data_IF_767925019038
#
_entry.id   IF_767925019038
#
_cell.length_a   1.000
_cell.length_b   1.000
_cell.length_c   1.000
_cell.angle_alpha   90.00
_cell.angle_beta   90.00
_cell.angle_gamma   90.00
#
_symmetry.space_group_name_H-M   'P 1'
#
loop_
_entity.id
_entity.type
_entity.pdbx_description
1 polymer ?
#
# COMPACT_ATOMS: atom_id res chain seq x y z
N UNK A 1 -43.60 -3.21 3.35
CA UNK A 1 -42.55 -3.65 3.40
C UNK A 1 -41.11 -2.64 3.79
N UNK A 2 -41.49 -1.83 3.44
CA UNK A 2 -40.59 -0.82 3.98
C UNK A 2 -40.13 -0.64 5.00
N UNK A 3 -41.13 -0.48 6.18
CA UNK A 3 -40.40 -0.54 7.92
C UNK A 3 -40.07 -2.03 7.97
N UNK A 4 -40.08 -3.41 7.66
CA UNK A 4 -39.24 -3.90 7.90
C UNK A 4 -38.20 -4.40 7.55
N UNK A 5 -37.74 -3.32 6.60
CA UNK A 5 -36.54 -3.17 5.95
C UNK A 5 -35.47 -2.10 7.14
N UNK A 6 -36.10 -1.46 7.33
CA UNK A 6 -35.45 -0.66 7.90
C UNK A 6 -35.05 -1.06 9.88
N UNK A 7 -36.00 -1.94 9.95
CA UNK A 7 -35.99 -2.74 11.03
C UNK A 7 -35.21 -4.07 11.00
N UNK A 8 -34.90 -4.25 10.21
CA UNK A 8 -33.47 -5.23 9.60
C UNK A 8 -32.10 -5.12 10.08
N UNK A 9 -32.45 -3.42 9.25
CA UNK A 9 -30.98 -2.75 9.19
C UNK A 9 -30.51 -2.05 10.58
N UNK A 10 -30.87 -1.71 11.12
CA UNK A 10 -31.56 -1.58 12.90
C UNK A 10 -31.00 -2.58 13.66
N UNK A 11 -31.10 -3.40 13.09
CA UNK A 11 -30.84 -4.61 13.44
C UNK A 11 -29.55 -5.29 13.67
N UNK A 12 -29.49 -5.21 12.43
CA UNK A 12 -27.84 -5.66 11.85
C UNK A 12 -27.25 -4.94 12.20
N UNK A 13 -27.11 -3.14 11.99
CA UNK A 13 -25.93 -2.28 12.90
C UNK A 13 -25.67 -2.63 14.70
N UNK A 14 -26.70 -3.64 15.53
CA UNK A 14 -26.93 -3.27 16.37
C UNK A 14 -26.20 -4.68 16.62
N UNK A 15 -26.32 -5.96 16.28
CA UNK A 15 -25.34 -6.88 16.25
C UNK A 15 -24.23 -7.06 15.06
N UNK A 16 -23.70 -6.25 14.72
CA UNK A 16 -23.03 -6.06 13.86
C UNK A 16 -21.41 -6.64 13.84
N UNK A 17 -20.89 -7.53 15.78
CA UNK A 17 -19.92 -7.60 16.28
C UNK A 17 -20.39 -9.24 16.18
N UNK A 18 -21.33 -9.20 16.43
CA UNK A 18 -22.04 -10.78 16.77
C UNK A 18 -21.85 -11.79 15.47
N UNK A 19 -22.64 -11.01 13.99
CA UNK A 19 -22.28 -11.07 12.73
C UNK A 19 -21.05 -11.40 11.98
N UNK A 20 -19.96 -10.24 12.07
CA UNK A 20 -18.96 -10.24 11.95
C UNK A 20 -18.07 -12.05 12.54
N UNK A 21 -18.16 -12.02 14.21
CA UNK A 21 -17.55 -13.05 14.61
C UNK A 21 -18.29 -14.30 13.82
N UNK A 22 -19.45 -14.56 13.46
CA UNK A 22 -20.39 -15.60 13.00
C UNK A 22 -19.78 -15.99 11.78
N UNK A 23 -19.57 -14.67 10.94
CA UNK A 23 -19.37 -14.68 9.33
C UNK A 23 -17.54 -15.14 9.87
N UNK A 24 -16.32 -15.02 10.59
CA UNK A 24 -15.49 -15.67 10.42
C UNK A 24 -15.16 -16.86 10.83
N UNK A 25 -16.03 -17.69 12.04
CA UNK A 25 -16.37 -18.59 12.16
C UNK A 25 -16.75 -19.71 11.34
N UNK A 26 -17.62 -19.48 10.47
CA UNK A 26 -18.03 -20.15 9.11
C UNK A 26 -17.29 -20.24 7.80
N UNK A 27 -16.16 -19.53 7.92
CA UNK A 27 -14.98 -18.96 6.83
C UNK A 27 -14.56 -20.12 7.35
N UNK A 28 -13.74 -19.68 8.60
CA UNK A 28 -12.35 -20.73 9.11
C UNK A 28 -12.91 -22.05 9.37
N UNK A 29 -14.14 -22.64 9.61
CA UNK A 29 -14.07 -23.92 9.47
C UNK A 29 -14.56 -24.37 7.82
N UNK A 30 -14.50 -23.91 6.79
CA UNK A 30 -14.53 -24.36 5.38
C UNK A 30 -13.26 -23.92 5.29
N UNK A 31 -12.59 -23.14 5.26
CA UNK A 31 -10.93 -23.02 4.70
C UNK A 31 -10.15 -23.68 5.55
N UNK A 32 -10.35 -24.36 6.80
CA UNK A 32 -10.03 -25.56 7.15
C UNK A 32 -10.41 -26.65 6.57
N UNK A 33 -11.33 -27.07 6.31
CA UNK A 33 -11.91 -27.98 5.39
C UNK A 33 -11.06 -28.26 3.85
N UNK A 34 -10.72 -27.13 3.04
CA UNK A 34 -10.09 -26.89 1.92
C UNK A 34 -8.90 -27.50 2.35
N UNK A 35 -8.51 -26.28 3.10
CA UNK A 35 -7.04 -27.10 3.88
C UNK A 35 -6.64 -28.15 3.81
N UNK A 36 -7.29 -29.19 4.53
CA UNK A 36 -7.13 -30.81 4.42
C UNK A 36 -7.35 -31.67 3.50
N UNK A 37 -8.70 -31.36 2.59
CA UNK A 37 -8.78 -31.75 1.51
C UNK A 37 -7.74 -31.67 0.32
N UNK A 38 -6.70 -30.31 0.19
CA UNK A 38 -6.07 -29.77 -0.67
C UNK A 38 -4.67 -29.39 -0.85
N UNK A 39 -4.03 -30.23 0.92
CA UNK A 39 -3.08 -30.18 1.61
C UNK A 39 -1.44 -30.00 0.76
N UNK A 40 -1.99 -30.81 -0.13
CA UNK A 40 -0.61 -31.10 -1.18
C UNK A 40 -0.38 -29.74 -2.07
N UNK A 41 -1.61 -29.32 -3.13
CA UNK A 41 -1.51 -28.20 -3.49
C UNK A 41 -1.38 -26.93 -2.36
N UNK A 42 -2.07 -26.69 -1.61
CA UNK A 42 -1.30 -25.92 -0.90
C UNK A 42 0.02 -25.52 -0.05
N UNK A 43 0.59 -26.67 -0.30
CA UNK A 43 2.29 -27.21 0.36
C UNK A 43 3.07 -26.97 -1.31
N UNK A 44 2.55 -27.05 -2.00
CA UNK A 44 3.25 -26.38 -3.34
C UNK A 44 3.41 -25.24 -3.76
N UNK A 45 1.84 -24.67 -3.18
CA UNK A 45 2.30 -23.07 -3.32
C UNK A 45 2.87 -22.22 -2.64
N UNK A 46 3.06 -23.04 -1.06
CA UNK A 46 4.03 -22.10 -0.18
C UNK A 46 5.70 -22.66 -0.64
N UNK A 47 5.74 -23.25 -1.00
CA UNK A 47 7.21 -23.66 -1.74
C UNK A 47 7.46 -22.71 -2.63
N UNK A 48 6.87 -22.77 -3.89
CA UNK A 48 6.96 -22.39 -4.55
C UNK A 48 6.83 -20.79 -4.34
N UNK A 49 5.96 -20.17 -3.36
CA UNK A 49 5.74 -18.87 -3.06
C UNK A 49 7.39 -18.44 -2.31
N UNK A 50 7.72 -19.17 -1.42
CA UNK A 50 9.00 -19.27 -0.74
C UNK A 50 10.39 -19.42 -1.91
N UNK A 51 10.32 -19.80 -2.63
CA UNK A 51 10.73 -19.65 -3.66
C UNK A 51 10.94 -18.42 -4.51
N UNK A 52 9.89 -17.79 -4.66
CA UNK A 52 9.62 -16.49 -5.12
C UNK A 52 10.55 -15.42 -4.39
N UNK A 53 10.44 -15.41 -2.78
CA UNK A 53 10.99 -14.30 -2.28
C UNK A 53 12.28 -14.81 -1.89
N UNK A 54 12.87 -15.90 -1.80
CA UNK A 54 14.54 -16.19 -1.57
C UNK A 54 15.28 -16.18 -2.91
N UNK A 55 14.39 -15.98 -4.01
CA UNK A 55 15.10 -15.06 -5.21
C UNK A 55 14.92 -13.82 -5.01
N UNK A 56 16.10 -13.39 -3.89
CA UNK A 56 16.67 -12.20 -3.82
C UNK A 56 17.47 -11.86 -5.81
N UNK A 57 16.42 -9.97 -6.01
CA UNK A 57 16.63 -9.38 -7.35
C UNK A 57 18.36 -9.48 -7.31
N UNK A 58 19.20 -10.38 -7.88
CA UNK A 58 20.66 -10.36 -8.01
C UNK A 58 20.85 -8.66 -8.80
N UNK A 59 20.47 -7.14 -8.79
CA UNK A 59 20.86 -6.14 -8.71
C UNK A 59 19.40 -5.24 -7.81
N UNK A 60 20.21 -5.17 -6.53
CA UNK A 60 20.06 -4.11 -5.52
C UNK A 60 21.73 -3.22 -5.47
N UNK A 61 21.69 -2.02 -6.24
CA UNK A 61 22.87 -1.40 -5.77
C UNK A 61 23.36 -1.78 -4.19
N UNK A 62 24.77 -1.35 -3.84
CA UNK A 62 25.42 -1.22 -3.14
C UNK A 62 24.79 -0.44 -1.54
N UNK A 63 24.89 -1.28 -0.58
CA UNK A 63 24.48 -0.98 0.45
C UNK A 63 25.16 0.33 0.90
N UNK A 64 23.90 1.43 1.33
CA UNK A 64 24.86 2.39 2.28
C UNK A 64 25.52 1.94 3.37
N UNK A 65 26.51 2.23 3.93
CA UNK A 65 27.48 1.51 5.53
C UNK A 65 26.44 2.70 6.34
N UNK A 66 25.90 1.87 7.07
CA UNK A 66 25.65 2.84 8.41
C UNK A 66 26.86 2.20 9.50
N UNK A 67 27.62 3.14 9.81
CA UNK A 67 28.63 2.79 11.06
C UNK A 67 27.92 2.58 12.47
N UNK A 68 27.45 1.28 12.66
CA UNK A 68 26.87 0.97 14.27
C UNK A 68 27.90 1.58 15.36
N UNK A 69 27.63 2.48 15.80
CA UNK A 69 27.83 2.36 17.04
C UNK A 69 27.10 1.76 18.09
N UNK A 70 27.33 1.44 19.29
CA UNK A 70 26.64 0.37 20.18
C UNK A 70 25.53 1.50 20.45
N UNK A 71 23.90 0.74 21.13
CA UNK A 71 23.69 1.70 21.25
C UNK A 71 23.36 1.65 23.42
N UNK A 72 23.41 2.74 23.93
CA UNK A 72 22.97 2.84 25.40
C UNK A 72 21.63 2.93 25.16
N UNK A 73 20.54 1.98 26.12
CA UNK A 73 19.39 2.05 26.62
C UNK A 73 18.42 3.31 26.55
N UNK A 74 18.21 3.63 25.28
CA UNK A 74 16.88 4.95 25.50
C UNK A 74 15.51 4.50 25.96
N UNK A 75 15.24 4.76 26.82
CA UNK A 75 13.22 5.20 26.74
C UNK A 75 12.97 5.60 25.60
N UNK A 76 11.67 4.80 25.11
CA UNK A 76 10.97 5.23 23.72
C UNK A 76 9.90 6.09 24.19
N UNK A 77 10.38 7.29 24.31
CA UNK A 77 9.86 8.54 24.27
C UNK A 77 9.61 8.44 23.26
N UNK A 78 8.10 8.40 22.25
CA UNK A 78 7.54 8.76 20.79
C UNK A 78 7.82 9.90 20.63
N UNK A 79 8.51 11.18 20.11
CA UNK A 79 8.66 12.52 19.86
C UNK A 79 7.78 12.53 19.20
N UNK A 80 5.80 12.63 19.70
CA UNK A 80 5.53 14.11 18.85
C UNK A 80 5.78 14.81 17.98
N UNK A 81 5.81 14.25 17.15
CA UNK A 81 6.08 15.35 15.23
C UNK A 81 5.30 16.75 15.37
N UNK A 82 6.16 17.30 15.46
CA UNK A 82 5.75 18.72 15.64
C UNK A 82 5.64 19.09 14.01
N UNK A 83 4.45 18.70 13.23
CA UNK A 83 4.24 19.17 11.64
C UNK A 83 4.43 20.68 11.49
N UNK A 84 5.63 21.12 11.30
CA UNK A 84 6.07 22.66 10.72
C UNK A 84 5.80 22.85 9.20
N UNK A 85 5.22 23.84 8.56
CA UNK A 85 5.62 23.89 7.16
C UNK A 85 6.88 24.22 6.64
N UNK A 86 7.22 24.00 5.15
CA UNK A 86 8.63 24.57 5.13
C UNK A 86 8.44 26.36 4.86
N UNK A 87 8.83 26.71 5.52
CA UNK A 87 9.10 28.28 5.40
C UNK A 87 9.75 29.02 3.99
N UNK A 88 10.87 28.08 3.63
CA UNK A 88 11.46 28.30 2.36
C UNK A 88 11.88 27.85 1.51
N UNK A 89 11.99 28.33 0.31
CA UNK A 89 11.50 27.71 -1.27
C UNK A 89 12.62 26.28 -0.89
N UNK A 90 12.56 25.44 -2.19
CA UNK A 90 13.14 24.09 -2.28
C UNK A 90 12.38 23.50 -3.39
N UNK A 91 13.14 23.27 -3.82
CA UNK A 91 12.96 22.44 -5.46
C UNK A 91 12.46 21.21 -5.07
N UNK A 92 11.62 20.93 -6.08
CA UNK A 92 10.91 19.34 -5.89
C UNK A 92 11.19 18.81 -7.38
N UNK A 93 11.79 17.46 -7.42
CA UNK A 93 12.28 16.80 -8.48
C UNK A 93 11.30 16.38 -9.13
N UNK A 94 11.32 16.20 -10.48
CA UNK A 94 10.47 15.63 -11.48
C UNK A 94 10.17 14.27 -11.17
N UNK A 95 8.48 14.02 -10.96
CA UNK A 95 7.88 12.54 -10.37
C UNK A 95 6.74 12.50 -10.91
N UNK A 96 6.52 11.51 -10.79
CA UNK A 96 4.84 10.42 -10.98
C UNK A 96 4.37 10.64 -10.42
N UNK A 97 3.32 11.61 -10.62
CA UNK A 97 1.55 11.78 -9.25
C UNK A 97 0.77 10.69 -9.81
N UNK A 98 -0.62 10.13 -9.37
CA UNK A 98 -1.55 9.39 -9.42
C UNK A 98 -2.88 10.71 -9.77
N UNK A 99 -3.32 10.68 -11.09
CA UNK A 99 -4.53 11.61 -11.32
C UNK A 99 -5.88 10.86 -10.46
N UNK A 100 -6.67 12.20 -10.24
CA UNK A 100 -7.89 11.64 -9.27
C UNK A 100 -8.89 12.03 -10.40
N UNK A 101 -9.90 11.06 -10.06
CA UNK A 101 -11.28 11.55 -10.82
C UNK A 101 -11.46 10.27 -12.35
N UNK A 102 -10.53 9.48 -12.54
CA UNK A 102 -10.27 8.97 -13.96
C UNK A 102 -9.80 9.95 -14.85
N UNK A 103 -9.23 10.84 -14.83
CA UNK A 103 -8.06 11.46 -15.18
C UNK A 103 -6.74 10.91 -15.74
N UNK A 104 -6.55 11.06 -17.10
CA UNK A 104 -5.23 10.45 -17.88
C UNK A 104 -4.38 11.03 -17.81
N UNK A 105 -3.53 11.01 -18.38
CA UNK A 105 -2.06 11.83 -18.56
C UNK A 105 -2.40 12.70 -20.18
N UNK A 106 -1.96 13.80 -20.55
CA UNK A 106 -1.68 14.29 -21.77
C UNK A 106 -0.60 12.90 -22.95
N UNK A 107 -1.03 13.38 -24.13
CA UNK A 107 -0.48 12.91 -24.97
C UNK A 107 1.24 13.43 -24.71
N UNK A 108 1.56 14.86 -24.89
CA UNK A 108 2.93 15.13 -24.22
C UNK A 108 3.26 14.64 -23.32
N UNK A 109 2.61 14.57 -21.91
CA UNK A 109 3.10 14.05 -20.79
C UNK A 109 3.75 12.56 -20.96
N UNK A 110 2.56 11.72 -22.04
CA UNK A 110 3.08 10.72 -21.99
C UNK A 110 4.39 10.42 -23.08
N UNK A 111 4.69 11.17 -24.04
CA UNK A 111 6.10 11.39 -24.82
C UNK A 111 7.11 11.73 -24.21
N UNK A 112 7.13 12.81 -23.12
CA UNK A 112 8.48 13.34 -22.57
C UNK A 112 8.43 12.05 -21.39
N UNK A 113 7.56 11.56 -20.79
CA UNK A 113 7.99 10.60 -20.27
C UNK A 113 8.50 8.78 -20.90
N UNK A 114 8.22 8.79 -21.81
CA UNK A 114 8.46 7.93 -22.85
C UNK A 114 10.24 8.50 -23.11
N UNK A 115 10.30 9.37 -23.59
CA UNK A 115 11.66 9.94 -24.13
C UNK A 115 12.38 9.44 -22.54
N UNK A 116 12.27 9.98 -21.60
CA UNK A 116 13.25 9.28 -20.14
C UNK A 116 12.49 7.99 -20.12
N UNK A 117 12.24 7.15 -20.54
CA UNK A 117 12.47 5.30 -20.65
C UNK A 117 11.14 4.99 -19.62
N UNK A 118 10.06 5.81 -19.16
CA UNK A 118 9.00 5.94 -17.87
C UNK A 118 7.44 5.34 -18.99
N UNK A 119 7.19 4.62 -18.80
CA UNK A 119 5.67 4.07 -19.17
C UNK A 119 4.58 4.27 -18.02
N UNK A 120 3.93 5.47 -18.55
CA UNK A 120 2.81 5.68 -17.46
C UNK A 120 1.31 4.77 -17.94
N UNK A 121 0.86 5.02 -16.31
CA UNK A 121 -0.19 3.90 -16.20
C UNK A 121 -1.55 4.70 -16.40
N UNK A 122 -2.53 4.34 -17.29
CA UNK A 122 -3.64 5.46 -17.39
C UNK A 122 -3.86 6.08 -16.19
N UNK A 123 -3.73 6.26 -15.15
CA UNK A 123 -4.30 7.40 -13.93
C UNK A 123 -2.73 7.72 -13.65
N UNK A 124 -2.00 8.05 -14.14
CA UNK A 124 -0.38 8.81 -13.68
C UNK A 124 -0.19 9.84 -15.03
N UNK A 125 0.63 10.81 -14.15
CA UNK A 125 1.49 11.64 -14.54
C UNK A 125 2.53 12.26 -14.72
N UNK A 126 3.40 12.53 -15.39
CA UNK A 126 4.67 12.95 -15.09
C UNK A 126 4.64 14.46 -14.89
N UNK A 127 5.15 15.20 -13.81
CA UNK A 127 5.69 15.94 -12.94
C UNK A 127 6.75 16.83 -12.79
N UNK A 128 6.58 17.81 -13.73
CA UNK A 128 8.02 18.30 -14.14
C UNK A 128 8.59 19.24 -13.06
N UNK A 129 9.86 19.26 -12.76
CA UNK A 129 10.68 20.12 -11.72
C UNK A 129 9.91 21.16 -11.23
N UNK A 130 10.21 21.79 -9.97
CA UNK A 130 9.08 23.05 -9.85
C UNK A 130 10.02 23.13 -8.35
N UNK A 131 9.60 24.57 -7.97
CA UNK A 131 10.16 25.28 -6.71
C UNK A 131 9.03 25.34 -5.83
N UNK A 132 8.88 24.88 -4.86
CA UNK A 132 7.88 24.95 -3.90
C UNK A 132 8.39 26.40 -3.32
N UNK A 133 7.40 26.67 -2.24
CA UNK A 133 6.96 28.22 -1.62
C UNK A 133 8.23 29.46 -2.09
N UNK A 134 8.35 29.53 -3.35
CA UNK A 134 9.03 30.47 -4.42
C UNK A 134 7.53 31.77 -3.66
N UNK A 135 8.52 32.97 -3.01
CA UNK A 135 7.75 34.34 -2.72
C UNK A 135 7.30 34.90 -3.66
#
# INVERSE_FOLDING_TARGET
MEENKKGFIAWVKAHKKQLFMAGISVTAIIGIIICLKNKEAIKELWESLENSLSKTPENLPESITIVQTAPPVIEEVIPVRVYTSPQEPFDVSQHIRNLSGGRHHSVEKAAEAAALGIDLLPHQTLVDTYTKCAA
#
